data_IF_960211942775
#
_entry.id   IF_960211942775
#
_cell.length_a   1.000
_cell.length_b   1.000
_cell.length_c   1.000
_cell.angle_alpha   90.00
_cell.angle_beta   90.00
_cell.angle_gamma   90.00
#
_symmetry.space_group_name_H-M   'P 1'
#
loop_
_entity.id
_entity.type
_entity.pdbx_description
1 polymer ?
#
# COMPACT_ATOMS: atom_id res chain seq x y z
N UNK A 1 34.06 -44.80 2.37
CA UNK A 1 33.64 -44.54 1.40
C UNK A 1 34.20 -42.48 1.48
N UNK A 2 35.14 -42.04 1.19
CA UNK A 2 35.12 -40.43 1.18
C UNK A 2 34.52 -40.02 0.01
N UNK A 3 33.28 -39.31 0.29
CA UNK A 3 32.95 -38.51 -0.97
C UNK A 3 33.54 -37.10 -1.01
N UNK A 4 33.60 -35.86 -1.75
CA UNK A 4 34.46 -34.34 -2.19
C UNK A 4 35.39 -34.16 -1.38
N UNK A 5 36.31 -35.81 -1.56
CA UNK A 5 37.96 -35.78 -0.96
C UNK A 5 38.71 -34.61 -0.68
N UNK A 6 38.45 -33.78 -1.55
CA UNK A 6 39.17 -32.16 -1.98
C UNK A 6 39.29 -31.37 -0.69
N UNK A 7 37.89 -31.42 0.16
CA UNK A 7 37.64 -30.84 0.87
C UNK A 7 39.06 -30.67 2.18
N UNK A 8 39.45 -31.97 2.21
CA UNK A 8 40.78 -32.31 3.01
C UNK A 8 41.92 -31.32 2.84
N UNK A 9 42.24 -30.98 1.60
CA UNK A 9 43.22 -29.69 1.51
C UNK A 9 42.87 -28.48 1.58
N UNK A 10 41.72 -28.21 2.26
CA UNK A 10 41.17 -27.07 3.10
C UNK A 10 42.08 -27.12 4.05
N UNK A 11 42.04 -27.74 4.83
CA UNK A 11 42.15 -27.79 6.36
C UNK A 11 44.11 -27.50 6.47
N UNK A 12 44.37 -27.31 7.41
CA UNK A 12 45.68 -26.69 7.68
C UNK A 12 46.95 -28.21 7.34
N UNK A 13 47.82 -28.46 7.03
CA UNK A 13 48.75 -29.40 6.64
C UNK A 13 48.91 -30.49 7.55
N UNK A 14 49.28 -29.83 8.79
CA UNK A 14 49.44 -31.08 9.59
C UNK A 14 48.21 -32.11 9.83
N UNK A 15 46.98 -31.20 9.64
CA UNK A 15 45.53 -32.21 9.21
C UNK A 15 45.78 -33.45 8.53
N UNK A 16 46.26 -32.80 7.34
CA UNK A 16 46.57 -33.69 6.07
C UNK A 16 47.44 -34.80 6.33
N UNK A 17 48.46 -34.47 6.93
CA UNK A 17 49.18 -35.57 6.97
C UNK A 17 49.08 -36.17 8.33
N UNK A 18 48.29 -35.76 9.12
CA UNK A 18 47.87 -36.39 10.14
C UNK A 18 46.80 -37.99 9.79
N UNK A 19 45.61 -37.54 8.56
CA UNK A 19 45.16 -38.51 8.15
C UNK A 19 45.68 -39.31 7.10
N UNK A 20 46.67 -39.04 6.83
CA UNK A 20 48.08 -39.71 5.83
C UNK A 20 48.22 -40.63 6.42
N UNK A 21 49.08 -40.16 7.95
CA UNK A 21 49.43 -41.56 9.13
C UNK A 21 48.63 -42.31 9.30
N UNK A 22 47.26 -41.75 9.56
CA UNK A 22 45.98 -43.02 10.10
C UNK A 22 45.93 -43.84 8.70
N UNK A 23 45.90 -43.23 7.27
CA UNK A 23 45.27 -44.35 6.44
C UNK A 23 46.39 -44.70 6.35
N UNK A 24 47.53 -44.83 6.26
CA UNK A 24 48.44 -45.68 6.34
C UNK A 24 48.88 -46.63 7.65
N UNK A 25 48.20 -46.27 8.40
CA UNK A 25 48.09 -47.18 9.42
C UNK A 25 47.21 -48.32 9.35
N UNK A 26 46.29 -47.85 8.77
CA UNK A 26 44.93 -48.44 8.71
C UNK A 26 45.09 -50.15 7.44
N UNK A 27 46.30 -48.79 6.14
CA UNK A 27 46.26 -49.92 5.30
C UNK A 27 47.41 -50.91 5.17
N UNK A 28 48.40 -50.74 5.84
CA UNK A 28 49.65 -51.37 5.71
C UNK A 28 49.97 -52.14 7.17
N UNK A 29 49.22 -52.20 8.77
CA UNK A 29 49.69 -52.11 9.73
C UNK A 29 48.73 -53.00 9.94
N UNK A 30 48.86 -54.15 10.78
CA UNK A 30 47.62 -55.05 11.44
C UNK A 30 47.03 -54.73 12.77
N UNK A 31 47.84 -53.96 13.39
CA UNK A 31 47.55 -52.94 14.58
C UNK A 31 48.34 -51.64 14.38
N UNK A 32 47.36 -50.75 14.71
CA UNK A 32 48.52 -49.71 15.12
C UNK A 32 49.27 -50.09 16.68
N UNK A 33 50.73 -48.85 16.16
CA UNK A 33 51.14 -49.07 17.42
C UNK A 33 50.95 -48.65 18.87
N UNK A 34 50.14 -47.50 18.69
CA UNK A 34 49.30 -46.86 19.69
C UNK A 34 48.25 -47.92 20.67
N UNK A 35 47.47 -48.34 19.69
CA UNK A 35 46.18 -49.61 19.86
C UNK A 35 46.76 -50.68 20.53
N UNK A 36 47.94 -51.25 20.02
CA UNK A 36 48.70 -51.81 20.95
C UNK A 36 49.45 -52.04 22.53
N UNK A 37 50.32 -50.70 22.68
CA UNK A 37 50.49 -50.11 23.95
C UNK A 37 49.29 -49.93 24.54
N UNK A 38 47.91 -49.41 24.19
CA UNK A 38 47.22 -49.14 25.17
C UNK A 38 46.34 -50.75 25.31
N UNK A 39 46.15 -51.56 24.70
CA UNK A 39 46.13 -53.02 24.81
C UNK A 39 46.82 -53.61 25.68
N UNK A 40 48.16 -53.38 25.80
CA UNK A 40 49.12 -53.80 27.27
C UNK A 40 49.00 -53.70 28.17
N UNK A 41 48.41 -51.86 28.35
CA UNK A 41 48.48 -51.32 29.53
C UNK A 41 47.16 -51.74 29.92
N UNK A 42 45.94 -52.04 29.54
CA UNK A 42 44.84 -52.82 29.81
C UNK A 42 44.98 -54.05 29.91
N UNK A 43 45.72 -55.16 29.59
CA UNK A 43 45.71 -56.11 30.01
C UNK A 43 46.53 -56.37 31.28
N UNK A 44 47.38 -55.15 31.22
CA UNK A 44 47.84 -55.17 32.79
C UNK A 44 47.48 -54.79 34.00
N UNK A 45 46.44 -54.04 34.05
CA UNK A 45 45.57 -53.92 34.72
C UNK A 45 44.45 -54.51 35.07
N UNK A 46 43.96 -55.55 33.58
CA UNK A 46 42.91 -56.15 33.67
C UNK A 46 43.22 -57.62 33.12
N UNK A 47 43.87 -58.37 33.20
CA UNK A 47 44.18 -59.55 32.36
C UNK A 47 43.34 -60.40 31.88
N UNK A 48 41.74 -60.52 32.82
CA UNK A 48 41.43 -61.13 31.46
C UNK A 48 40.04 -60.48 30.93
N UNK A 49 40.68 -59.24 30.78
CA UNK A 49 39.92 -57.93 29.91
C UNK A 49 39.69 -58.67 28.60
N UNK A 50 40.47 -59.29 27.79
CA UNK A 50 40.31 -60.10 26.59
C UNK A 50 40.70 -61.85 26.74
N UNK A 51 39.98 -62.21 25.98
CA UNK A 51 40.50 -63.64 26.05
C UNK A 51 41.54 -64.13 24.54
N UNK A 52 42.13 -64.98 24.95
CA UNK A 52 43.28 -65.35 23.72
C UNK A 52 42.56 -65.01 22.11
N UNK A 53 41.67 -65.63 21.93
CA UNK A 53 40.78 -65.06 20.51
C UNK A 53 40.51 -64.11 20.31
N UNK A 54 40.11 -62.79 21.20
CA UNK A 54 40.20 -61.65 20.88
C UNK A 54 41.48 -60.84 20.71
N UNK A 55 42.04 -61.14 21.68
CA UNK A 55 44.00 -60.67 20.97
C UNK A 55 44.37 -61.33 20.22
N UNK A 56 44.06 -62.47 19.83
CA UNK A 56 44.21 -62.91 18.55
C UNK A 56 43.48 -62.19 17.44
N UNK A 57 42.26 -61.45 17.56
CA UNK A 57 41.64 -60.89 16.58
C UNK A 57 42.34 -59.05 16.43
N UNK A 58 42.22 -58.98 17.69
CA UNK A 58 43.09 -57.76 17.77
C UNK A 58 44.68 -57.41 16.62
N UNK A 59 45.06 -58.60 16.90
CA UNK A 59 46.63 -58.42 15.98
C UNK A 59 46.11 -59.28 14.41
N UNK A 60 44.94 -59.06 14.08
CA UNK A 60 44.87 -59.29 13.37
C UNK A 60 44.78 -58.46 11.83
N UNK A 61 44.70 -58.44 10.63
CA UNK A 61 44.95 -56.98 9.58
C UNK A 61 43.44 -56.87 9.16
N UNK A 62 43.15 -55.88 9.21
CA UNK A 62 41.48 -55.51 8.67
C UNK A 62 41.49 -55.80 7.24
N UNK A 63 40.67 -56.10 6.72
CA UNK A 63 40.66 -55.91 5.00
C UNK A 63 39.84 -55.07 5.05
N UNK A 64 40.55 -53.87 4.34
CA UNK A 64 39.31 -52.74 4.44
C UNK A 64 39.58 -51.70 2.74
N UNK A 65 38.83 -51.76 2.34
CA UNK A 65 38.73 -51.13 0.63
C UNK A 65 38.28 -49.44 1.22
N UNK A 66 39.26 -48.59 0.54
CA UNK A 66 38.92 -47.17 0.57
C UNK A 66 38.68 -46.72 -0.27
N UNK A 67 37.35 -45.83 -0.58
CA UNK A 67 37.07 -45.58 -2.19
C UNK A 67 37.40 -43.59 -1.83
N UNK A 68 37.94 -43.06 -2.29
CA UNK A 68 38.03 -41.67 -2.23
C UNK A 68 37.24 -40.78 -3.66
N UNK A 69 36.13 -40.31 -3.56
CA UNK A 69 35.54 -39.35 -4.68
C UNK A 69 35.91 -38.11 -4.87
N UNK A 70 36.86 -37.97 -5.83
CA UNK A 70 37.54 -36.50 -6.19
C UNK A 70 36.97 -36.08 -7.34
N UNK A 71 36.98 -34.52 -7.53
CA UNK A 71 36.83 -34.09 -8.59
C UNK A 71 38.37 -34.38 -9.93
N UNK A 72 37.98 -33.85 -10.88
CA UNK A 72 39.10 -34.84 -12.23
C UNK A 72 40.18 -33.39 -11.68
N UNK A 73 39.64 -31.91 -11.64
CA UNK A 73 40.60 -31.26 -11.61
C UNK A 73 41.38 -30.79 -10.97
N UNK A 74 40.85 -31.41 -9.28
CA UNK A 74 41.42 -31.53 -8.22
C UNK A 74 42.07 -32.85 -7.76
N UNK A 75 42.12 -33.67 -8.57
CA UNK A 75 43.06 -34.86 -8.55
C UNK A 75 44.71 -34.88 -7.95
N UNK A 76 45.22 -33.70 -8.69
CA UNK A 76 46.93 -33.65 -8.18
C UNK A 76 46.95 -33.57 -6.65
N UNK A 77 45.86 -32.80 -5.75
CA UNK A 77 45.96 -32.58 -4.87
C UNK A 77 46.26 -33.63 -4.20
N UNK A 78 45.72 -35.60 -4.54
CA UNK A 78 46.52 -36.27 -3.64
C UNK A 78 47.77 -36.68 -3.62
N UNK A 79 48.50 -36.10 -4.37
CA UNK A 79 49.95 -36.29 -4.15
C UNK A 79 50.77 -35.62 -2.73
N UNK A 80 49.55 -35.02 -2.11
CA UNK A 80 50.10 -34.64 -0.86
C UNK A 80 50.12 -35.44 0.19
N UNK A 81 49.74 -36.48 -0.03
CA UNK A 81 49.21 -37.55 0.70
C UNK A 81 50.02 -38.98 -0.02
N UNK A 82 50.55 -39.03 -1.22
CA UNK A 82 52.04 -39.97 -1.50
C UNK A 82 52.84 -40.49 -0.64
N UNK A 83 53.15 -39.29 0.15
CA UNK A 83 54.37 -39.59 1.12
C UNK A 83 54.31 -40.69 2.25
N UNK A 84 52.59 -40.94 2.41
CA UNK A 84 52.35 -41.60 3.30
C UNK A 84 51.53 -42.92 2.66
N UNK A 85 50.91 -42.90 1.57
CA UNK A 85 50.14 -44.21 0.84
C UNK A 85 50.41 -43.51 -0.47
N UNK A 86 51.47 -44.50 -1.05
CA UNK A 86 52.40 -44.04 -1.92
C UNK A 86 51.91 -44.74 -3.47
N UNK A 87 50.78 -45.63 -2.79
CA UNK A 87 49.59 -46.43 -4.29
C UNK A 87 48.51 -45.41 -4.18
N UNK A 88 48.17 -44.41 -3.80
CA UNK A 88 47.09 -43.39 -3.92
C UNK A 88 46.22 -43.25 -5.15
N UNK A 89 47.52 -42.64 -6.26
CA UNK A 89 47.17 -42.82 -7.35
C UNK A 89 47.24 -43.94 -7.99
N UNK A 90 47.64 -45.32 -8.52
CA UNK A 90 47.52 -46.04 -8.69
C UNK A 90 46.74 -47.14 -9.48
N UNK A 91 45.38 -47.00 -8.55
CA UNK A 91 44.45 -46.87 -9.03
C UNK A 91 43.34 -45.52 -9.49
N UNK A 92 42.98 -45.32 -10.57
CA UNK A 92 41.95 -44.45 -10.71
C UNK A 92 40.69 -45.03 -11.63
N UNK A 93 39.35 -44.58 -11.39
CA UNK A 93 38.48 -45.20 -12.19
C UNK A 93 37.73 -43.66 -12.45
N UNK A 94 37.84 -43.06 -13.73
CA UNK A 94 37.10 -41.54 -13.44
C UNK A 94 35.56 -42.32 -14.52
N UNK A 95 34.84 -41.01 -13.89
CA UNK A 95 33.37 -41.22 -14.02
C UNK A 95 33.18 -40.11 -15.40
N UNK A 96 33.03 -41.14 -16.96
CA UNK A 96 32.71 -40.40 -17.68
C UNK A 96 31.03 -40.43 -17.69
N UNK A 97 30.94 -39.46 -18.70
CA UNK A 97 29.23 -39.25 -19.62
C UNK A 97 28.88 -40.33 -19.73
N UNK A 98 27.71 -40.29 -19.41
CA UNK A 98 26.75 -41.54 -19.72
C UNK A 98 26.21 -42.17 -21.14
N UNK A 99 27.31 -43.04 -22.10
CA UNK A 99 26.47 -43.84 -23.22
C UNK A 99 24.49 -43.50 -22.94
N UNK A 100 24.31 -43.71 -24.64
CA UNK A 100 22.56 -43.76 -24.12
C UNK A 100 22.30 -45.24 -24.13
N UNK A 101 22.75 -45.96 -24.06
CA UNK A 101 22.80 -47.26 -23.63
C UNK A 101 22.52 -47.35 -22.25
N UNK A 102 23.31 -46.81 -21.31
CA UNK A 102 23.61 -46.31 -19.97
C UNK A 102 22.63 -45.40 -19.15
N UNK A 103 22.75 -44.28 -20.19
CA UNK A 103 21.36 -43.59 -19.52
C UNK A 103 19.73 -44.39 -20.00
N UNK A 104 19.81 -44.63 -21.05
CA UNK A 104 18.43 -45.57 -20.56
C UNK A 104 18.19 -46.90 -19.46
N UNK A 105 19.19 -47.76 -19.26
CA UNK A 105 19.11 -48.12 -17.91
C UNK A 105 19.01 -47.43 -16.68
N UNK A 106 19.56 -46.06 -16.61
CA UNK A 106 19.63 -44.91 -15.42
C UNK A 106 18.16 -44.82 -15.55
N UNK A 107 17.57 -44.66 -16.63
CA UNK A 107 15.93 -44.27 -16.44
C UNK A 107 15.01 -45.14 -15.93
N UNK A 108 15.20 -46.13 -16.62
CA UNK A 108 14.18 -47.43 -16.72
C UNK A 108 14.36 -48.25 -15.36
N UNK A 109 15.48 -48.20 -14.98
CA UNK A 109 15.44 -49.11 -13.28
C UNK A 109 15.11 -48.75 -12.57
N UNK A 110 15.43 -47.00 -12.02
CA UNK A 110 14.43 -46.24 -11.26
C UNK A 110 13.14 -46.04 -11.03
N UNK A 111 12.55 -46.50 -12.33
CA UNK A 111 11.19 -45.90 -12.41
C UNK A 111 10.54 -47.26 -12.23
N UNK A 112 11.28 -48.38 -12.01
CA UNK A 112 10.66 -49.80 -11.82
C UNK A 112 10.69 -50.58 -10.12
N UNK A 113 11.04 -49.63 -9.72
CA UNK A 113 11.89 -49.69 -8.42
C UNK A 113 10.76 -49.38 -7.37
N UNK A 114 10.01 -50.55 -7.14
CA UNK A 114 9.28 -50.51 -5.91
C UNK A 114 10.03 -50.10 -4.24
N UNK A 115 9.43 -49.10 -4.02
CA UNK A 115 9.77 -48.56 -2.50
C UNK A 115 9.23 -47.15 -1.86
N UNK A 116 9.62 -46.69 -0.76
CA UNK A 116 9.29 -46.00 -0.08
C UNK A 116 9.81 -44.41 -0.88
N UNK A 117 8.97 -44.49 -2.12
CA UNK A 117 9.34 -43.53 -2.87
C UNK A 117 7.71 -42.67 -3.33
N UNK A 118 8.36 -41.46 -3.65
CA UNK A 118 6.72 -40.48 -3.72
C UNK A 118 6.11 -40.80 -5.01
N UNK A 119 6.02 -41.77 -5.52
CA UNK A 119 5.68 -42.26 -7.23
C UNK A 119 5.43 -43.78 -6.52
N UNK A 120 4.78 -44.74 -7.12
CA UNK A 120 4.89 -46.14 -7.45
C UNK A 120 5.69 -46.53 -8.80
N UNK A 121 5.75 -47.41 -9.09
CA UNK A 121 6.42 -47.72 -9.78
C UNK A 121 5.84 -47.48 -11.10
N UNK A 122 6.76 -47.20 -12.33
CA UNK A 122 5.91 -46.73 -13.75
C UNK A 122 6.40 -47.12 -14.90
N UNK A 123 6.42 -47.11 -16.14
CA UNK A 123 7.00 -48.07 -17.29
C UNK A 123 7.13 -46.59 -18.58
N UNK A 124 8.37 -46.59 -19.12
CA UNK A 124 7.91 -45.83 -20.69
C UNK A 124 8.02 -46.69 -21.80
N UNK A 125 6.98 -45.97 -22.49
CA UNK A 125 7.10 -46.24 -23.99
C UNK A 125 8.27 -46.24 -24.42
N UNK A 126 8.88 -47.12 -25.46
CA UNK A 126 10.19 -46.87 -26.34
C UNK A 126 10.51 -45.27 -27.08
N UNK A 127 9.69 -45.33 -27.66
CA UNK A 127 9.22 -43.87 -28.20
C UNK A 127 9.50 -42.61 -27.24
N UNK A 128 9.10 -42.78 -25.94
CA UNK A 128 9.03 -41.92 -25.34
C UNK A 128 10.50 -41.86 -24.54
N UNK A 129 11.36 -42.20 -24.51
CA UNK A 129 12.79 -42.75 -24.31
C UNK A 129 13.42 -42.70 -25.53
N UNK A 130 13.37 -42.39 -26.49
CA UNK A 130 13.93 -42.04 -27.79
C UNK A 130 14.19 -40.83 -28.28
N UNK A 131 12.63 -39.99 -27.65
CA UNK A 131 12.35 -38.56 -27.45
C UNK A 131 13.48 -37.59 -26.27
N UNK A 132 13.53 -38.46 -25.02
CA UNK A 132 14.36 -37.58 -23.73
C UNK A 132 15.77 -38.52 -24.64
N UNK A 133 16.30 -39.09 -25.07
CA UNK A 133 17.84 -39.60 -25.38
C UNK A 133 17.93 -38.45 -26.35
N UNK A 134 17.48 -38.25 -27.77
CA UNK A 134 17.32 -37.74 -28.89
C UNK A 134 17.82 -36.43 -28.18
N UNK A 135 17.12 -35.51 -26.92
CA UNK A 135 17.42 -34.29 -26.95
C UNK A 135 18.53 -33.70 -26.23
N UNK A 136 18.48 -34.82 -24.77
CA UNK A 136 19.84 -34.79 -24.03
C UNK A 136 21.08 -35.41 -24.53
N UNK A 137 21.08 -35.94 -25.69
CA UNK A 137 22.46 -35.63 -26.64
C UNK A 137 22.06 -34.49 -27.57
N UNK A 138 21.40 -33.88 -28.02
CA UNK A 138 21.21 -32.84 -28.71
C UNK A 138 21.62 -33.58 -30.69
N UNK A 139 20.98 -34.86 -30.54
CA UNK A 139 20.83 -35.43 -31.54
C UNK A 139 22.41 -36.10 -31.91
N UNK A 140 22.53 -36.32 -30.94
CA UNK A 140 23.97 -37.11 -30.80
C UNK A 140 25.58 -36.21 -31.09
N UNK A 141 25.15 -34.89 -31.07
CA UNK A 141 26.42 -33.97 -31.17
C UNK A 141 27.09 -34.05 -29.84
N UNK A 142 26.56 -34.16 -28.88
CA UNK A 142 27.04 -33.96 -27.15
C UNK A 142 26.93 -35.40 -26.52
N UNK A 143 27.85 -35.75 -25.67
CA UNK A 143 27.36 -36.75 -24.66
C UNK A 143 26.46 -36.50 -23.36
N UNK A 144 25.40 -37.42 -22.61
CA UNK A 144 24.87 -37.00 -21.67
C UNK A 144 25.13 -37.03 -20.27
N UNK A 145 25.03 -35.67 -19.98
CA UNK A 145 25.30 -35.28 -18.73
C UNK A 145 24.13 -35.97 -18.01
N UNK A 146 24.99 -36.74 -16.82
CA UNK A 146 24.02 -37.24 -15.52
C UNK A 146 22.73 -35.93 -15.11
N UNK A 147 23.34 -34.67 -14.75
CA UNK A 147 22.57 -33.55 -14.63
C UNK A 147 20.95 -33.11 -15.49
N UNK A 148 21.10 -33.53 -16.73
CA UNK A 148 20.32 -33.16 -17.35
C UNK A 148 19.24 -34.27 -17.69
N UNK A 149 19.69 -35.55 -17.48
CA UNK A 149 18.59 -36.79 -17.31
C UNK A 149 18.72 -36.88 -16.05
N UNK A 150 19.06 -36.15 -14.66
CA UNK A 150 18.16 -35.93 -13.45
C UNK A 150 16.94 -34.92 -13.64
N UNK A 151 17.23 -33.61 -14.09
CA UNK A 151 16.14 -32.78 -14.13
C UNK A 151 14.84 -33.43 -15.28
N UNK A 152 15.04 -33.83 -16.32
CA UNK A 152 14.06 -34.49 -16.79
C UNK A 152 13.07 -35.34 -16.42
N UNK A 153 14.11 -36.74 -15.54
CA UNK A 153 13.73 -37.78 -15.03
C UNK A 153 12.55 -37.15 -13.82
N UNK A 154 13.43 -36.32 -13.24
CA UNK A 154 12.50 -35.50 -12.27
C UNK A 154 11.08 -35.12 -12.42
N UNK A 155 11.00 -34.21 -13.55
CA UNK A 155 10.17 -33.61 -14.36
C UNK A 155 8.60 -34.65 -14.58
N UNK A 156 9.27 -35.63 -14.85
CA UNK A 156 8.26 -37.15 -15.45
C UNK A 156 8.04 -37.89 -13.92
N UNK A 157 8.87 -37.75 -12.96
CA UNK A 157 8.29 -38.36 -12.06
C UNK A 157 7.17 -36.85 -10.67
N UNK A 158 7.86 -36.16 -11.26
CA UNK A 158 6.59 -35.00 -10.85
C UNK A 158 5.05 -34.86 -11.66
N UNK A 159 5.00 -35.44 -12.83
CA UNK A 159 4.24 -35.63 -13.73
C UNK A 159 3.07 -36.93 -13.44
N UNK A 160 4.26 -37.83 -13.16
CA UNK A 160 3.53 -39.22 -12.81
C UNK A 160 2.76 -38.96 -11.37
N UNK A 161 3.40 -38.57 -10.55
CA UNK A 161 2.60 -38.45 -9.64
C UNK A 161 1.37 -37.35 -9.49
N UNK A 162 0.91 -36.66 -10.18
CA UNK A 162 -0.32 -35.45 -10.29
C UNK A 162 -1.26 -36.34 -11.40
N UNK A 163 -0.76 -37.01 -12.29
CA UNK A 163 -1.51 -37.78 -13.33
C UNK A 163 -1.98 -39.29 -12.89
N UNK A 164 -1.62 -39.82 -12.01
CA UNK A 164 -1.66 -41.31 -11.67
C UNK A 164 -1.67 -41.80 -12.87
N UNK A 165 -0.73 -41.48 -13.88
CA UNK A 165 -0.30 -42.43 -14.67
C UNK A 165 0.83 -43.66 -14.76
N UNK A 166 1.12 -44.19 -15.20
CA UNK A 166 2.23 -45.64 -14.82
C UNK A 166 2.58 -45.74 -16.44
N UNK A 167 1.86 -45.07 -17.03
CA UNK A 167 2.69 -45.69 -18.61
C UNK A 167 3.11 -44.29 -19.06
N UNK A 168 4.58 -43.94 -19.66
CA UNK A 168 4.95 -43.10 -20.30
C UNK A 168 4.93 -42.48 -21.47
N UNK A 169 4.10 -42.06 -22.42
CA UNK A 169 4.06 -41.69 -24.01
C UNK A 169 4.88 -40.90 -24.09
N UNK A 170 5.40 -40.59 -25.68
CA UNK A 170 6.31 -39.49 -26.45
C UNK A 170 5.50 -38.19 -25.45
N UNK A 171 4.51 -38.06 -25.87
CA UNK A 171 3.51 -36.38 -25.50
C UNK A 171 3.47 -36.52 -24.08
N UNK A 172 3.58 -37.26 -23.12
CA UNK A 172 4.11 -36.96 -21.84
C UNK A 172 5.45 -35.96 -21.34
N UNK A 173 6.26 -36.58 -21.99
CA UNK A 173 7.60 -35.66 -22.24
C UNK A 173 7.99 -34.54 -22.37
N UNK A 174 6.62 -33.55 -22.98
CA UNK A 174 6.83 -32.36 -23.62
C UNK A 174 8.03 -32.05 -23.85
N UNK A 175 7.94 -30.70 -24.09
CA UNK A 175 9.02 -30.02 -24.51
C UNK A 175 10.35 -30.00 -23.73
N UNK A 176 11.33 -30.44 -23.46
CA UNK A 176 12.64 -30.79 -22.84
C UNK A 176 13.28 -29.01 -22.27
N UNK A 177 12.77 -28.41 -23.33
CA UNK A 177 13.32 -26.82 -23.20
C UNK A 177 12.49 -26.34 -22.26
N UNK A 178 11.06 -26.53 -22.26
CA UNK A 178 10.12 -25.99 -21.10
C UNK A 178 10.63 -27.00 -19.54
N UNK A 179 10.71 -27.91 -19.83
CA UNK A 179 11.08 -28.97 -18.50
C UNK A 179 12.00 -28.17 -17.76
N UNK A 180 13.66 -27.56 -18.27
CA UNK A 180 14.49 -26.75 -17.55
C UNK A 180 13.91 -25.61 -17.45
N UNK A 181 13.53 -24.97 -18.16
CA UNK A 181 12.35 -23.65 -17.56
C UNK A 181 11.56 -23.82 -16.33
N UNK A 182 10.72 -24.44 -16.47
CA UNK A 182 9.61 -24.82 -15.39
C UNK A 182 10.86 -25.54 -13.82
N UNK A 183 12.07 -26.26 -14.55
CA UNK A 183 12.28 -26.59 -13.18
C UNK A 183 13.05 -25.74 -12.20
N UNK A 184 13.36 -24.37 -12.50
CA UNK A 184 14.37 -23.20 -12.19
C UNK A 184 12.91 -22.59 -10.85
N UNK A 185 11.95 -22.37 -11.73
CA UNK A 185 10.80 -21.60 -11.85
C UNK A 185 10.30 -22.37 -10.51
N UNK A 186 10.08 -23.81 -10.75
CA UNK A 186 9.42 -24.57 -9.78
C UNK A 186 10.35 -24.83 -8.38
N UNK A 187 11.61 -24.79 -8.41
CA UNK A 187 12.41 -24.48 -7.65
C UNK A 187 12.38 -23.50 -6.34
N UNK A 188 12.81 -22.76 -7.30
CA UNK A 188 12.62 -21.06 -6.95
C UNK A 188 10.71 -21.13 -6.24
N UNK A 189 9.92 -21.68 -6.54
CA UNK A 189 9.10 -21.51 -5.81
C UNK A 189 8.35 -22.32 -4.55
N UNK A 190 9.31 -23.30 -4.18
CA UNK A 190 9.59 -24.35 -3.00
C UNK A 190 9.99 -23.07 -1.81
N UNK A 191 10.66 -21.96 -2.26
CA UNK A 191 10.99 -21.39 -0.84
C UNK A 191 9.77 -21.04 -0.62
N UNK A 192 9.38 -20.84 0.09
CA UNK A 192 7.97 -20.27 0.71
C UNK A 192 7.93 -18.72 1.72
N UNK A 193 9.12 -18.40 2.06
CA UNK A 193 9.89 -16.82 2.49
C UNK A 193 9.68 -16.11 1.24
N UNK A 194 8.80 -14.90 1.11
CA UNK A 194 8.78 -13.97 0.02
C UNK A 194 10.29 -13.33 -0.18
N UNK A 195 10.78 -13.45 0.72
CA UNK A 195 11.90 -12.45 1.16
C UNK A 195 12.63 -13.34 0.50
N UNK A 196 13.16 -14.17 1.23
CA UNK A 196 14.09 -15.29 0.45
C UNK A 196 14.28 -15.83 -0.48
N UNK A 197 12.88 -15.51 -1.09
CA UNK A 197 12.57 -16.27 -2.78
C UNK A 197 13.44 -15.10 -3.38
N UNK A 198 12.96 -13.79 -3.53
CA UNK A 198 13.34 -12.72 -4.06
C UNK A 198 15.09 -12.18 -3.79
N UNK A 199 15.44 -12.88 -2.37
CA UNK A 199 16.95 -12.67 -2.72
C UNK A 199 17.78 -13.87 -3.15
N UNK A 200 17.20 -15.38 -3.39
CA UNK A 200 17.63 -16.26 -4.01
C UNK A 200 17.47 -16.32 -5.85
N UNK A 201 16.57 -15.23 -5.66
CA UNK A 201 16.52 -14.96 -7.34
C UNK A 201 17.14 -13.92 -7.84
N UNK A 202 17.66 -13.16 -7.31
CA UNK A 202 18.54 -12.03 -7.50
C UNK A 202 20.03 -12.50 -7.18
N UNK A 203 19.82 -13.32 -6.00
CA UNK A 203 21.65 -13.94 -6.21
C UNK A 203 22.03 -15.24 -7.63
N UNK A 204 20.72 -15.33 -7.99
CA UNK A 204 21.22 -16.64 -9.07
C UNK A 204 20.75 -15.84 -10.14
N UNK A 205 19.86 -14.76 -10.66
CA UNK A 205 19.75 -14.04 -12.08
C UNK A 205 20.69 -12.73 -11.99
N UNK A 206 21.06 -12.07 -11.07
CA UNK A 206 22.10 -10.96 -11.31
C UNK A 206 23.46 -11.12 -10.96
N UNK A 207 23.84 -12.48 -9.88
CA UNK A 207 24.85 -12.22 -9.16
C UNK A 207 25.92 -13.31 -9.79
N UNK A 208 25.06 -15.08 -9.96
CA UNK A 208 25.70 -16.25 -10.50
C UNK A 208 25.97 -16.43 -11.92
N UNK A 209 25.26 -15.12 -12.63
CA UNK A 209 24.97 -15.19 -14.25
C UNK A 209 25.73 -13.99 -15.22
N UNK A 210 26.62 -14.34 -16.08
CA UNK A 210 27.04 -12.58 -16.64
C UNK A 210 26.14 -13.29 -18.04
N UNK A 211 25.17 -12.16 -17.74
CA UNK A 211 24.08 -12.09 -18.55
C UNK A 211 24.49 -11.68 -20.30
N UNK A 212 25.67 -10.98 -20.19
CA UNK A 212 26.45 -10.60 -21.81
C UNK A 212 27.05 -11.67 -22.80
N UNK A 213 28.08 -13.07 -21.78
CA UNK A 213 28.35 -13.65 -22.44
C UNK A 213 27.18 -15.20 -22.67
N UNK A 214 26.70 -15.27 -21.49
CA UNK A 214 25.37 -15.94 -20.86
C UNK A 214 26.56 -17.17 -20.08
N UNK A 215 27.73 -17.05 -19.33
CA UNK A 215 28.46 -18.03 -18.38
C UNK A 215 27.84 -17.81 -17.09
N UNK A 216 28.06 -19.03 -16.26
CA UNK A 216 27.80 -19.39 -15.19
C UNK A 216 29.18 -18.00 -14.57
N UNK A 217 29.00 -17.47 -13.07
CA UNK A 217 29.71 -16.83 -12.32
C UNK A 217 30.04 -17.42 -11.26
N UNK A 218 31.11 -17.43 -10.31
CA UNK A 218 31.10 -17.96 -8.75
C UNK A 218 31.57 -16.71 -8.43
N UNK A 219 30.71 -16.72 -7.24
CA UNK A 219 30.73 -15.57 -6.21
C UNK A 219 31.18 -16.92 -4.48
N UNK A 220 31.75 -15.67 -3.57
CA UNK A 220 32.13 -16.15 -2.62
C UNK A 220 30.99 -16.27 -1.21
N UNK A 221 31.09 -17.31 -0.49
CA UNK A 221 29.98 -16.97 0.68
C UNK A 221 30.19 -15.40 1.23
N UNK A 222 31.08 -14.77 1.96
CA UNK A 222 30.90 -13.09 2.09
C UNK A 222 30.84 -13.20 1.28
N UNK A 223 30.68 -12.75 -0.29
CA UNK A 223 29.88 -12.00 -1.29
C UNK A 223 28.24 -11.97 -1.04
N UNK A 224 28.09 -13.34 -1.13
CA UNK A 224 26.67 -13.92 -1.20
C UNK A 224 25.66 -13.06 0.08
N UNK A 225 26.69 -13.25 1.33
CA UNK A 225 25.93 -12.84 2.47
C UNK A 225 25.73 -11.33 2.44
N UNK A 226 26.66 -10.66 2.17
CA UNK A 226 27.06 -8.85 1.92
C UNK A 226 26.35 -8.29 1.01
N UNK A 227 25.89 -9.19 -0.18
CA UNK A 227 25.25 -8.38 -1.60
C UNK A 227 23.97 -8.86 -1.94
N UNK A 228 23.50 -9.72 -1.20
CA UNK A 228 22.17 -10.27 -1.74
C UNK A 228 21.03 -10.79 -0.07
N UNK A 229 22.14 -10.80 1.15
CA UNK A 229 21.78 -10.73 2.23
C UNK A 229 20.98 -12.37 2.18
N UNK A 230 21.31 -13.02 1.78
CA UNK A 230 21.41 -14.87 2.19
C UNK A 230 21.95 -15.52 3.19
N UNK A 231 21.11 -15.93 4.03
CA UNK A 231 21.73 -17.39 4.82
C UNK A 231 22.47 -18.18 4.33
N UNK A 232 23.27 -19.01 5.43
CA UNK A 232 23.98 -20.13 5.01
C UNK A 232 22.99 -21.07 5.18
N UNK A 233 21.72 -21.08 5.79
CA UNK A 233 20.61 -22.11 5.51
C UNK A 233 20.01 -22.26 4.15
N UNK A 234 19.77 -21.10 3.70
CA UNK A 234 19.42 -20.67 2.68
C UNK A 234 19.92 -21.15 1.69
N UNK A 235 21.07 -20.75 1.29
CA UNK A 235 22.69 -21.24 1.17
C UNK A 235 22.27 -23.05 0.45
N UNK A 236 22.47 -23.78 1.43
CA UNK A 236 22.16 -25.01 1.83
C UNK A 236 20.92 -25.48 1.31
N UNK A 237 20.18 -25.10 1.35
CA UNK A 237 19.15 -25.66 0.57
C UNK A 237 18.51 -25.36 -1.16
N UNK A 238 18.97 -24.43 -1.18
CA UNK A 238 19.41 -24.09 -2.48
C UNK A 238 20.76 -24.73 -2.78
N UNK A 239 21.63 -25.24 -2.98
CA UNK A 239 22.61 -26.64 -2.84
C UNK A 239 21.94 -27.84 -2.62
N UNK A 240 20.88 -28.29 -2.02
CA UNK A 240 20.32 -29.48 -1.93
C UNK A 240 19.47 -29.72 -3.28
N UNK A 241 18.53 -28.58 -3.51
CA UNK A 241 17.80 -28.21 -4.87
C UNK A 241 18.64 -28.58 -6.16
N UNK A 242 19.86 -28.67 -5.68
CA UNK A 242 20.97 -28.68 -6.95
C UNK A 242 20.54 -27.69 -8.17
N UNK A 243 20.31 -26.42 -7.93
CA UNK A 243 20.19 -25.07 -8.28
C UNK A 243 21.91 -24.49 -8.32
N UNK A 244 22.33 -24.35 -6.68
CA UNK A 244 23.42 -24.43 -6.92
C UNK A 244 24.53 -25.48 -6.64
N UNK A 245 26.04 -25.11 -6.90
CA UNK A 245 27.00 -25.86 -6.76
C UNK A 245 27.93 -24.93 -5.82
N UNK A 246 28.03 -26.25 -4.14
CA UNK A 246 29.31 -25.12 -3.44
C UNK A 246 30.33 -26.04 -3.56
N UNK A 247 31.67 -25.23 -3.88
CA UNK A 247 33.25 -25.18 -3.96
C UNK A 247 33.33 -25.25 -2.50
N UNK A 248 34.39 -25.89 -1.79
CA UNK A 248 35.21 -25.74 -0.81
C UNK A 248 36.91 -24.78 -1.40
N UNK A 249 36.62 -23.67 -0.60
CA UNK A 249 37.98 -22.96 -1.70
C UNK A 249 39.06 -23.42 -0.75
N UNK A 250 40.50 -23.93 -1.13
CA UNK A 250 41.78 -23.75 -0.68
C UNK A 250 41.99 -22.71 0.25
N UNK A 251 41.79 -21.77 0.51
CA UNK A 251 41.40 -20.43 1.14
C UNK A 251 40.98 -19.86 2.73
N UNK A 252 40.19 -21.43 2.38
CA UNK A 252 38.84 -21.56 3.18
C UNK A 252 37.55 -20.24 3.09
N UNK A 253 36.37 -21.04 3.58
CA UNK A 253 34.69 -20.44 3.01
C UNK A 253 34.60 -21.17 1.67
N UNK A 254 33.48 -21.35 1.43
CA UNK A 254 32.90 -21.94 -0.02
C UNK A 254 32.94 -20.64 -1.22
N UNK A 255 33.12 -21.25 -2.12
CA UNK A 255 32.12 -20.95 -3.18
C UNK A 255 30.99 -21.26 -4.23
N UNK A 256 30.27 -20.43 -4.70
CA UNK A 256 29.29 -20.85 -4.91
C UNK A 256 29.10 -20.55 -6.64
N UNK A 257 28.58 -21.45 -7.42
CA UNK A 257 28.07 -21.42 -8.74
C UNK A 257 26.68 -22.33 -9.30
N UNK A 258 25.92 -21.60 -10.48
CA UNK A 258 25.25 -22.79 -10.95
C UNK A 258 25.53 -23.90 -11.12
N UNK A 259 24.51 -25.25 -10.73
CA UNK A 259 25.36 -26.04 -10.93
C UNK A 259 25.69 -26.55 -12.59
N UNK A 260 24.95 -26.39 -13.48
CA UNK A 260 24.90 -26.62 -14.80
C UNK A 260 24.77 -25.39 -15.89
N UNK A 261 25.69 -25.42 -17.03
CA UNK A 261 25.60 -24.38 -17.63
C UNK A 261 24.54 -24.06 -18.50
N UNK A 262 23.20 -25.48 -18.64
CA UNK A 262 21.79 -25.56 -19.14
C UNK A 262 20.96 -24.64 -18.12
N UNK A 263 21.28 -24.33 -17.06
CA UNK A 263 19.90 -23.53 -16.28
C UNK A 263 20.29 -21.92 -16.55
N UNK A 264 21.82 -21.42 -17.00
CA UNK A 264 21.83 -20.08 -18.01
C UNK A 264 20.43 -19.37 -18.49
N UNK A 265 20.22 -19.93 -19.76
CA UNK A 265 19.53 -19.68 -20.59
C UNK A 265 17.72 -19.52 -20.16
N UNK A 266 17.54 -20.86 -18.94
CA UNK A 266 16.36 -20.70 -17.88
C UNK A 266 16.22 -19.67 -17.45
N UNK A 267 17.40 -19.22 -16.14
CA UNK A 267 17.41 -17.97 -15.39
C UNK A 267 17.50 -16.77 -15.95
N UNK A 268 17.92 -16.79 -16.95
CA UNK A 268 17.93 -15.14 -17.81
C UNK A 268 16.45 -15.14 -18.45
N UNK A 269 15.88 -16.00 -19.10
CA UNK A 269 14.50 -15.41 -19.45
C UNK A 269 13.59 -15.72 -18.17
N UNK A 270 13.98 -15.93 -17.22
CA UNK A 270 12.93 -15.56 -15.85
C UNK A 270 13.06 -14.25 -15.36
N UNK A 271 14.72 -13.95 -15.31
CA UNK A 271 14.96 -12.98 -15.05
C UNK A 271 14.16 -11.50 -15.94
N UNK A 272 14.09 -11.28 -16.89
CA UNK A 272 13.59 -10.75 -18.43
C UNK A 272 11.88 -11.27 -17.84
N UNK A 273 11.47 -12.13 -17.48
CA UNK A 273 10.06 -12.06 -17.00
C UNK A 273 9.56 -11.35 -15.95
N UNK A 274 10.61 -11.47 -14.67
CA UNK A 274 10.54 -10.87 -13.58
C UNK A 274 10.64 -9.13 -13.68
N UNK A 275 12.07 -8.68 -14.33
CA UNK A 275 12.14 -6.86 -14.73
C UNK A 275 10.62 -6.73 -15.80
N UNK A 276 10.27 -7.44 -17.03
CA UNK A 276 8.95 -7.14 -17.45
C UNK A 276 7.77 -6.76 -16.63
N UNK A 277 7.41 -7.68 -15.44
CA UNK A 277 6.99 -7.67 -14.63
C UNK A 277 6.74 -6.39 -13.76
N UNK A 278 8.03 -6.08 -13.11
CA UNK A 278 8.18 -4.75 -12.12
C UNK A 278 8.13 -3.85 -12.86
N UNK A 279 8.59 -3.81 -14.18
CA UNK A 279 8.07 -2.66 -14.89
C UNK A 279 6.53 -2.17 -15.07
N UNK A 280 5.99 -3.10 -15.52
CA UNK A 280 4.63 -3.62 -15.33
C UNK A 280 3.85 -2.67 -14.54
N UNK A 281 4.17 -3.46 -12.97
CA UNK A 281 3.68 -3.38 -12.02
C UNK A 281 4.06 -1.60 -11.55
N UNK A 282 5.05 -0.97 -11.92
CA UNK A 282 5.26 0.21 -11.31
C UNK A 282 5.13 1.56 -12.41
N UNK A 283 4.74 1.06 -13.91
CA UNK A 283 3.76 1.66 -14.75
C UNK A 283 2.48 2.00 -14.74
N UNK A 284 1.91 0.46 -13.92
CA UNK A 284 0.42 0.33 -13.38
C UNK A 284 0.29 1.29 -12.33
N UNK A 285 1.26 1.62 -11.74
CA UNK A 285 1.31 2.21 -10.00
C UNK A 285 1.13 4.25 -10.26
N UNK A 286 2.41 4.06 -11.18
CA UNK A 286 2.26 5.70 -11.57
C UNK A 286 0.93 5.67 -12.39
N UNK A 287 0.33 5.15 -13.13
CA UNK A 287 -0.96 5.97 -13.74
C UNK A 287 -2.25 5.82 -12.90
N UNK A 288 -2.21 4.99 -11.94
CA UNK A 288 -2.54 5.12 -10.42
C UNK A 288 -2.50 5.86 -9.73
N UNK A 289 -1.51 6.41 -9.38
CA UNK A 289 -1.19 8.14 -9.39
C UNK A 289 -1.32 8.87 -9.78
N UNK A 290 -0.95 9.23 -11.07
CA UNK A 290 -1.90 10.33 -12.08
C UNK A 290 -3.43 10.81 -11.96
N UNK A 291 -3.66 9.44 -12.36
CA UNK A 291 -5.59 9.49 -11.85
C UNK A 291 -6.19 9.94 -10.96
N UNK A 292 -5.40 9.26 -9.42
CA UNK A 292 -5.99 9.41 -8.12
C UNK A 292 -5.75 11.12 -8.13
N UNK A 293 -4.23 11.85 -8.48
CA UNK A 293 -3.99 13.45 -8.63
C UNK A 293 -5.14 14.36 -9.51
N UNK A 294 -5.18 13.31 -10.43
CA UNK A 294 -6.42 14.30 -11.29
C UNK A 294 -7.59 14.36 -10.75
N UNK A 295 -8.34 13.25 -10.28
CA UNK A 295 -9.54 13.21 -9.83
C UNK A 295 -9.30 13.87 -8.63
N UNK A 296 -8.39 14.10 -7.62
CA UNK A 296 -8.34 15.52 -6.76
C UNK A 296 -8.33 16.56 -7.50
N UNK A 297 -7.37 16.98 -8.14
CA UNK A 297 -7.40 18.03 -8.85
C UNK A 297 -8.88 18.60 -9.16
N UNK A 298 -9.76 17.95 -9.90
CA UNK A 298 -11.09 18.05 -10.97
C UNK A 298 -12.04 18.13 -9.72
N UNK A 299 -11.96 17.34 -8.20
CA UNK A 299 -12.82 17.73 -6.94
C UNK A 299 -12.64 19.11 -6.22
N UNK A 300 -11.55 19.45 -6.42
CA UNK A 300 -10.99 20.83 -5.62
C UNK A 300 -11.36 22.07 -7.12
N UNK A 301 -11.58 22.08 -8.07
CA UNK A 301 -12.16 22.95 -9.15
C UNK A 301 -13.46 22.72 -8.98
N UNK A 302 -13.99 21.74 -8.72
CA UNK A 302 -15.36 21.72 -8.72
C UNK A 302 -16.17 21.98 -7.19
N UNK A 303 -15.44 21.84 -5.98
CA UNK A 303 -15.33 22.43 -4.84
C UNK A 303 -15.10 24.32 -4.67
N UNK A 304 -14.49 24.80 -5.74
CA UNK A 304 -14.36 25.96 -5.48
C UNK A 304 -15.42 26.74 -6.31
N UNK A 305 -15.37 26.19 -7.55
CA UNK A 305 -16.80 26.22 -8.52
C UNK A 305 -18.38 26.42 -7.84
N UNK A 306 -18.49 25.43 -6.88
CA UNK A 306 -19.54 25.65 -5.73
C UNK A 306 -19.58 26.42 -5.07
N UNK A 307 -17.94 26.91 -3.94
CA UNK A 307 -18.23 28.15 -3.75
C UNK A 307 -18.38 29.53 -3.97
N UNK A 308 -18.21 29.48 -5.39
CA UNK A 308 -18.14 30.40 -6.33
C UNK A 308 -19.63 30.90 -6.64
N UNK A 309 -20.27 30.00 -6.78
CA UNK A 309 -21.90 29.51 -7.13
C UNK A 309 -22.60 30.29 -6.01
N UNK A 310 -22.03 29.48 -4.63
CA UNK A 310 -22.88 29.95 -3.50
C UNK A 310 -22.82 31.66 -3.09
N UNK A 311 -21.12 31.98 -3.33
CA UNK A 311 -21.35 33.38 -3.06
C UNK A 311 -22.03 34.35 -4.26
N UNK A 312 -22.05 34.14 -5.43
CA UNK A 312 -22.79 34.41 -6.62
C UNK A 312 -24.28 34.23 -5.94
N UNK A 313 -24.60 33.24 -5.71
CA UNK A 313 -26.58 33.15 -4.99
C UNK A 313 -26.58 34.11 -3.85
N UNK A 314 -25.38 33.95 -2.63
CA UNK A 314 -25.99 35.08 -1.35
C UNK A 314 -26.20 36.40 -2.05
N UNK A 315 -25.28 36.70 -2.83
CA UNK A 315 -25.17 38.47 -3.46
C UNK A 315 -26.48 39.12 -3.97
N UNK A 316 -26.80 37.47 -5.07
CA UNK A 316 -28.37 37.85 -5.76
C UNK A 316 -29.39 37.80 -4.59
N UNK A 317 -29.31 37.15 -3.48
CA UNK A 317 -30.19 36.89 -3.01
C UNK A 317 -30.88 38.38 -1.98
N UNK A 318 -29.28 38.72 -1.57
CA UNK A 318 -29.28 39.91 -1.00
C UNK A 318 -29.54 41.48 -1.78
N UNK A 319 -29.35 41.32 -3.09
CA UNK A 319 -29.74 42.35 -3.94
C UNK A 319 -31.55 42.25 -4.07
N UNK A 320 -31.83 41.28 -4.33
CA UNK A 320 -33.32 41.13 -4.31
C UNK A 320 -34.17 41.52 -3.18
N UNK A 321 -33.89 40.98 -1.62
CA UNK A 321 -34.32 41.70 -0.32
C UNK A 321 -33.85 42.83 -0.23
N UNK A 322 -32.80 43.50 -1.12
CA UNK A 322 -32.35 44.91 -0.85
C UNK A 322 -33.64 45.47 -1.71
N UNK A 323 -33.98 45.21 -3.16
CA UNK A 323 -34.58 46.17 -3.68
C UNK A 323 -36.00 46.08 -3.11
N UNK A 324 -36.55 45.07 -2.52
CA UNK A 324 -37.62 44.63 -2.25
C UNK A 324 -38.07 45.78 -0.83
N UNK A 325 -36.74 45.76 -0.25
CA UNK A 325 -37.32 46.83 1.37
C UNK A 325 -37.23 48.32 0.89
N UNK A 326 -36.35 48.63 -0.62
CA UNK A 326 -36.42 49.67 -1.00
C UNK A 326 -37.69 50.25 -1.67
N UNK A 327 -38.38 48.86 -2.42
CA UNK A 327 -39.72 49.35 -3.01
C UNK A 327 -40.76 49.54 -1.99
N UNK A 328 -40.26 49.06 -0.65
CA UNK A 328 -41.32 49.10 0.49
C UNK A 328 -41.22 50.18 1.01
N UNK A 329 -39.96 50.78 1.32
CA UNK A 329 -39.80 52.02 1.81
C UNK A 329 -40.28 53.42 0.64
N UNK A 330 -40.46 53.19 -0.63
CA UNK A 330 -41.07 54.51 -1.18
C UNK A 330 -41.98 54.41 -1.21
N UNK A 331 -42.81 53.10 -0.85
CA UNK A 331 -44.47 52.89 -0.76
C UNK A 331 -44.56 53.85 0.39
N UNK A 332 -44.25 53.34 1.27
CA UNK A 332 -44.40 53.88 2.94
C UNK A 332 -44.27 55.46 2.99
N UNK A 333 -43.21 55.57 2.36
CA UNK A 333 -42.98 57.35 2.23
C UNK A 333 -43.78 58.04 1.43
N UNK A 334 -44.39 57.45 0.16
CA UNK A 334 -45.71 58.34 -0.71
C UNK A 334 -46.93 58.16 0.34
N UNK A 335 -47.17 57.08 0.96
CA UNK A 335 -48.49 57.15 2.00
C UNK A 335 -48.25 58.16 3.18
N UNK A 336 -47.12 58.08 3.27
CA UNK A 336 -46.72 58.96 4.89
C UNK A 336 -47.14 60.39 4.31
N UNK A 337 -46.58 60.59 3.36
CA UNK A 337 -46.57 62.12 2.51
C UNK A 337 -48.55 62.38 2.05
N UNK A 338 -48.62 61.11 1.37
CA UNK A 338 -50.26 61.12 1.15
C UNK A 338 -51.17 61.47 2.44
N UNK A 339 -50.85 61.15 3.70
CA UNK A 339 -51.35 61.24 5.48
C UNK A 339 -51.35 62.76 5.35
N UNK A 340 -50.09 63.30 5.40
CA UNK A 340 -49.46 64.58 5.87
C UNK A 340 -50.39 65.67 5.43
N UNK A 341 -50.76 65.48 3.85
CA UNK A 341 -51.70 66.39 2.84
C UNK A 341 -52.84 66.68 3.77
N UNK A 342 -53.76 65.26 3.76
CA UNK A 342 -54.85 65.02 4.57
C UNK A 342 -55.32 65.70 6.09
N UNK A 343 -54.14 65.50 6.79
CA UNK A 343 -54.24 66.11 8.24
C UNK A 343 -54.18 67.42 8.03
N UNK A 344 -53.16 67.98 7.30
CA UNK A 344 -53.12 69.56 6.94
C UNK A 344 -54.72 70.45 6.57
N UNK A 345 -55.38 69.52 5.63
CA UNK A 345 -56.38 70.09 5.07
C UNK A 345 -57.95 69.92 5.66
N UNK A 346 -57.31 68.48 6.78
CA UNK A 346 -58.54 68.96 8.41
C UNK A 346 -58.29 69.76 9.21
N UNK A 347 -57.27 70.39 9.28
CA UNK A 347 -56.77 71.41 10.02
C UNK A 347 -57.43 72.77 9.73
N UNK A 348 -56.95 72.89 8.29
CA UNK A 348 -57.56 74.70 7.85
C UNK A 348 -59.01 74.42 7.65
N UNK A 349 -59.50 73.40 7.52
CA UNK A 349 -61.12 72.98 7.43
C UNK A 349 -61.74 73.61 9.23
N UNK A 350 -61.06 73.10 10.14
CA UNK A 350 -61.70 73.29 11.79
C UNK A 350 -60.92 75.11 12.02
N UNK A 351 -59.98 75.82 11.56
CA UNK A 351 -60.04 76.95 11.61
C UNK A 351 -61.17 77.53 11.05
N UNK A 352 -61.22 77.25 9.91
CA UNK A 352 -62.37 78.45 9.30
C UNK A 352 -63.93 77.98 9.88
N UNK A 353 -64.13 77.21 10.11
CA UNK A 353 -65.10 76.91 11.04
C UNK A 353 -65.73 77.58 12.02
N UNK A 354 -64.73 77.39 12.74
CA UNK A 354 -63.86 78.39 14.23
C UNK A 354 -64.40 79.97 13.95
N UNK A 355 -64.02 80.38 13.20
CA UNK A 355 -63.76 82.14 12.71
C UNK A 355 -65.43 82.39 11.89
N UNK A 356 -66.33 81.57 11.58
CA UNK A 356 -67.83 81.68 10.85
C UNK A 356 -68.60 81.58 12.02
N UNK A 357 -67.93 80.24 13.43
CA UNK A 357 -69.13 80.72 14.57
C UNK A 357 -68.90 81.80 15.59
N UNK A 358 -67.40 82.42 15.32
CA UNK A 358 -67.37 84.27 16.08
C UNK A 358 -67.96 85.28 15.80
N UNK A 359 -68.07 85.31 14.08
CA UNK A 359 -68.89 86.01 13.35
C UNK A 359 -70.48 86.29 13.41
N UNK A 360 -70.73 85.02 13.37
CA UNK A 360 -72.28 84.71 13.60
C UNK A 360 -72.57 85.46 15.18
N UNK A 361 -71.83 84.98 16.24
CA UNK A 361 -71.91 85.16 17.69
C UNK A 361 -71.93 86.91 17.66
N UNK A 362 -71.32 87.67 17.43
CA UNK A 362 -71.03 88.95 17.30
C UNK A 362 -72.27 89.57 16.40
N UNK A 363 -72.69 88.96 15.72
CA UNK A 363 -73.97 89.49 15.05
C UNK A 363 -75.15 89.10 15.13
N UNK A 364 -75.55 88.40 16.33
CA UNK A 364 -76.51 87.94 17.15
C UNK A 364 -76.45 88.92 18.74
N UNK A 365 -75.34 89.02 19.05
CA UNK A 365 -75.24 90.31 19.99
C UNK A 365 -75.63 91.67 19.80
N UNK A 366 -75.24 92.17 18.89
CA UNK A 366 -75.55 93.37 17.90
C UNK A 366 -77.13 93.21 17.61
N UNK A 367 -77.80 92.34 17.10
CA UNK A 367 -79.39 92.65 17.21
C UNK A 367 -79.81 92.39 18.05
N UNK A 368 -79.70 91.85 19.08
CA UNK A 368 -80.09 92.08 20.66
C UNK A 368 -80.08 93.37 21.18
N UNK A 369 -78.86 94.16 21.09
CA UNK A 369 -78.75 95.47 21.82
C UNK A 369 -79.78 96.58 21.00
N UNK A 370 -79.87 95.99 19.41
CA UNK A 370 -80.80 97.15 19.22
C UNK A 370 -82.22 97.33 19.10
N UNK A 371 -82.77 95.52 19.56
CA UNK A 371 -84.23 95.87 20.42
C UNK A 371 -84.35 96.28 21.32
N UNK A 372 -83.41 96.28 22.53
CA UNK A 372 -83.36 97.35 23.46
C UNK A 372 -83.06 98.06 23.38
N UNK A 373 -82.41 98.99 22.50
CA UNK A 373 -82.34 99.91 22.18
C UNK A 373 -83.85 100.68 21.65
N UNK A 374 -84.35 99.80 20.80
CA UNK A 374 -85.91 100.36 20.76
C UNK A 374 -86.69 100.74 21.66
N UNK A 375 -86.95 99.79 22.08
CA UNK A 375 -87.68 99.37 23.39
C UNK A 375 -87.31 101.27 24.62
N UNK A 376 -86.12 101.04 24.97
CA UNK A 376 -85.78 102.34 25.73
C UNK A 376 -85.96 103.64 25.03
N UNK A 377 -86.13 103.67 23.55
CA UNK A 377 -86.54 104.97 22.78
C UNK A 377 -87.83 104.97 22.87
N UNK A 378 -88.87 103.79 23.34
CA UNK A 378 -90.36 103.64 23.10
C UNK A 378 -90.88 103.88 24.40
N UNK A 379 -90.03 103.36 25.45
CA UNK A 379 -90.65 104.21 26.64
C UNK A 379 -89.80 105.83 27.10
N UNK A 380 -89.10 106.28 26.21
CA UNK A 380 -88.47 107.80 26.24
C UNK A 380 -90.08 108.37 25.55
N UNK A 381 -90.29 107.91 24.84
CA UNK A 381 -91.63 108.74 24.54
C UNK A 381 -93.00 108.78 24.70
N UNK A 382 -92.97 107.94 25.87
CA UNK A 382 -94.50 107.54 26.39
C UNK A 382 -93.80 108.07 27.97
N UNK A 383 -92.89 108.84 28.00
CA UNK A 383 -92.38 109.38 29.69
C UNK A 383 -92.48 108.50 30.92
N UNK A 384 -92.32 107.35 30.55
CA UNK A 384 -91.59 105.90 31.43
C UNK A 384 -90.23 106.21 31.82
N UNK A 385 -90.22 107.05 32.74
CA UNK A 385 -88.77 106.79 32.93
C UNK A 385 -87.16 105.60 34.03
N UNK A 386 -88.47 105.42 34.24
CA UNK A 386 -88.15 103.90 35.04
C UNK A 386 -87.85 102.69 34.00
N UNK A 387 -88.85 102.79 33.38
CA UNK A 387 -88.52 101.32 32.43
C UNK A 387 -87.61 101.96 31.05
N UNK A 388 -87.50 102.73 30.89
CA UNK A 388 -86.55 103.18 29.72
C UNK A 388 -84.59 103.11 30.51
N UNK A 389 -84.83 103.29 31.66
CA UNK A 389 -83.76 102.84 32.29
C UNK A 389 -83.35 101.63 32.75
N UNK A 390 -84.31 100.46 33.02
CA UNK A 390 -84.36 99.15 32.69
C UNK A 390 -83.83 98.79 31.74
N UNK A 391 -84.04 98.91 30.09
CA UNK A 391 -83.45 98.73 28.75
C UNK A 391 -82.54 99.18 28.74
N UNK A 392 -81.89 100.19 28.50
CA UNK A 392 -80.58 100.31 28.84
C UNK A 392 -79.61 99.74 29.18
N UNK A 393 -80.23 99.31 30.70
CA UNK A 393 -79.15 98.41 31.36
C UNK A 393 -79.31 97.06 30.30
N UNK A 394 -80.49 96.42 30.44
CA UNK A 394 -80.35 95.61 29.87
C UNK A 394 -79.68 95.10 28.19
N UNK A 395 -79.26 96.55 27.56
CA UNK A 395 -78.47 96.41 26.36
C UNK A 395 -77.14 96.29 27.04
N UNK A 396 -76.67 96.91 27.67
CA UNK A 396 -75.48 97.26 28.58
C UNK A 396 -75.00 95.25 28.58
N UNK A 397 -75.79 95.03 29.49
CA UNK A 397 -75.47 93.39 30.00
C UNK A 397 -75.11 92.36 28.61
N UNK A 398 -75.61 92.66 27.57
CA UNK A 398 -75.54 92.38 26.37
C UNK A 398 -73.80 92.55 25.55
N UNK A 399 -73.84 93.96 25.43
CA UNK A 399 -72.58 94.80 25.09
C UNK A 399 -72.15 95.90 25.40
N UNK A 400 -71.01 95.56 26.64
CA UNK A 400 -70.50 96.04 28.18
C UNK A 400 -69.90 97.20 27.58
N UNK A 401 -69.09 97.16 26.26
CA UNK A 401 -68.31 97.97 25.48
C UNK A 401 -68.61 99.31 24.90
N UNK A 402 -70.26 99.05 24.97
CA UNK A 402 -70.47 100.37 24.68
C UNK A 402 -71.05 101.63 25.21
N UNK A 403 -69.42 102.40 25.34
CA UNK A 403 -69.50 103.67 26.11
C UNK A 403 -70.57 104.85 26.14
N UNK A 404 -71.55 104.84 24.58
CA UNK A 404 -72.74 105.81 24.14
C UNK A 404 -73.88 105.51 25.00
N UNK A 405 -74.12 103.99 25.40
CA UNK A 405 -74.94 103.03 26.26
C UNK A 405 -74.95 103.80 27.88
N UNK A 406 -73.72 103.67 28.71
CA UNK A 406 -73.43 104.14 30.02
C UNK A 406 -73.41 105.35 30.03
N UNK A 407 -73.50 106.42 29.22
CA UNK A 407 -73.19 108.01 29.72
C UNK A 407 -74.75 108.39 29.61
N UNK A 408 -75.70 107.40 28.54
CA UNK A 408 -77.23 107.66 28.50
C UNK A 408 -77.54 107.18 29.58
N UNK A 409 -77.20 106.13 30.06
CA UNK A 409 -78.08 105.05 31.80
C UNK A 409 -78.01 106.88 33.03
N UNK A 410 -76.27 106.67 32.76
CA UNK A 410 -75.84 107.89 33.77
C UNK A 410 -76.68 109.38 33.93
N UNK A 411 -76.75 109.70 33.01
CA UNK A 411 -77.77 110.83 32.56
C UNK A 411 -79.37 110.83 33.12
N UNK A 412 -79.89 109.47 32.39
CA UNK A 412 -80.99 109.11 33.24
C UNK A 412 -81.51 108.77 35.23
N UNK A 413 -79.94 108.51 35.21
CA UNK A 413 -80.17 108.24 36.78
C UNK A 413 -80.13 109.24 37.35
N UNK A 414 -78.83 110.63 36.95
CA UNK A 414 -78.91 112.03 37.48
C UNK A 414 -80.20 112.40 37.23
N UNK A 415 -80.90 112.67 35.91
CA UNK A 415 -82.37 113.25 36.12
C UNK A 415 -83.33 112.92 37.07
N UNK A 416 -83.27 111.26 37.33
CA UNK A 416 -84.48 110.49 38.16
C UNK A 416 -83.87 111.14 39.87
N UNK A 417 -82.40 111.66 40.24
CA UNK A 417 -82.38 111.57 41.93
C UNK A 417 -82.40 113.34 42.18
N UNK A 418 -82.91 113.94 41.14
CA UNK A 418 -83.02 115.56 41.77
C UNK A 418 -84.91 115.58 41.78
N UNK A 419 -85.81 114.39 41.55
CA UNK A 419 -87.11 114.53 41.22
C UNK A 419 -88.42 113.59 42.35
N UNK A 420 -87.00 113.67 43.80
CA UNK A 420 -87.82 113.16 44.73
C UNK A 420 -87.36 114.55 46.03
#
# INVERSE_FOLDING_TARGET
>A
MFDQFEELFTYPQGSVQQLGRQLAEILQMAVPQRVRKMAELFLRAQPELLTDAEEAALESRLDIRIIFAIRSDRLSLLDRLSAHVPQILAQRYELQSLSPAEAREAIDHPAQKDGNFATPPFEYAPAALDTMLAYLTKGGAQPIESFQLQILCQSIEQYVARSGDYYIEPDDVGDPEQVFRDYYDNQIALIQDPVEQLSARRLIEEGLVYEKEQRRLTLFDVQIHESYGISDDLLRRLVDTHLLRAEPNLRGGYTYELSHDTLVTPVLKAKARRIEAETRAAEAEAERRRKAELAEAERQRQAELAEERRKRQRATRYAVIGFLLAAVSIVASIFAVQQSRLAQEAQIRAESAQQTAENSLMELKKKQVDDYLKKADTHQLTGESALELKMLRAALEVDSTRKDLQNRVQELEFKLSQKN
#
